data_IF_340356446843
#
_entry.id   IF_340356446843
#
_cell.length_a   1.000
_cell.length_b   1.000
_cell.length_c   1.000
_cell.angle_alpha   90.00
_cell.angle_beta   90.00
_cell.angle_gamma   90.00
#
_symmetry.space_group_name_H-M   'P 1'
#
loop_
_entity.id
_entity.type
_entity.pdbx_description
1 polymer ?
#
# COMPACT_ATOMS: atom_id res chain seq x y z
N UNK A 1 -23.18 -5.22 -12.75
CA UNK A 1 -23.38 -4.89 -11.61
C UNK A 1 -22.37 -5.87 -10.79
N UNK A 2 -22.18 -6.89 -10.65
CA UNK A 2 -21.30 -7.67 -9.58
C UNK A 2 -20.07 -7.17 -10.33
N UNK A 3 -19.37 -7.90 -11.23
CA UNK A 3 -17.92 -7.17 -11.73
C UNK A 3 -17.41 -5.73 -11.87
N UNK A 4 -18.42 -4.53 -11.79
CA UNK A 4 -18.86 -3.54 -11.97
C UNK A 4 -18.11 -2.95 -10.28
N UNK A 5 -18.60 -4.20 -9.65
CA UNK A 5 -18.27 -3.02 -7.90
C UNK A 5 -17.21 -3.99 -7.45
N UNK A 6 -16.74 -5.21 -8.02
CA UNK A 6 -15.67 -5.84 -7.44
C UNK A 6 -14.41 -4.81 -8.22
N UNK A 7 -14.59 -4.61 -9.03
CA UNK A 7 -13.74 -3.51 -10.00
C UNK A 7 -13.16 -2.28 -9.24
N UNK A 8 -14.62 -2.12 -8.94
CA UNK A 8 -14.55 -0.40 -7.97
C UNK A 8 -13.98 -0.69 -6.70
N UNK A 9 -14.16 -1.55 -6.06
CA UNK A 9 -13.34 -2.24 -4.91
C UNK A 9 -12.20 -2.40 -4.98
N UNK A 10 -11.70 -3.30 -5.51
CA UNK A 10 -10.16 -2.63 -6.17
C UNK A 10 -9.38 -1.43 -6.77
N UNK A 11 -10.13 -0.95 -7.73
CA UNK A 11 -9.67 0.66 -7.82
C UNK A 11 -9.66 1.16 -7.04
N UNK A 12 -10.87 1.59 -6.04
CA UNK A 12 -11.21 2.71 -5.32
C UNK A 12 -10.58 2.33 -4.19
N UNK A 13 -9.73 0.99 -3.71
CA UNK A 13 -8.92 0.89 -2.52
C UNK A 13 -7.21 1.18 -3.24
N UNK A 14 -6.90 1.35 -4.64
CA UNK A 14 -5.83 1.50 -5.04
C UNK A 14 -5.46 2.87 -5.58
N UNK A 15 -6.71 3.65 -5.57
CA UNK A 15 -6.79 5.19 -5.65
C UNK A 15 -6.57 5.58 -4.71
N UNK A 16 -7.54 5.08 -3.65
CA UNK A 16 -7.28 5.97 -2.25
C UNK A 16 -5.97 5.50 -1.61
N UNK A 17 -5.08 4.48 -1.54
CA UNK A 17 -4.09 4.27 -1.01
C UNK A 17 -2.85 5.59 -2.18
N UNK A 18 -3.19 5.47 -3.05
CA UNK A 18 -2.16 6.35 -4.04
C UNK A 18 -2.52 7.70 -4.02
N UNK A 19 -3.74 8.23 -3.45
CA UNK A 19 -4.37 9.43 -3.05
C UNK A 19 -3.75 10.17 -1.88
N UNK A 20 -3.75 9.31 -0.64
CA UNK A 20 -3.13 9.36 0.97
C UNK A 20 -1.91 8.98 1.04
N UNK A 21 -1.35 8.48 -0.11
CA UNK A 21 0.55 8.67 0.16
C UNK A 21 0.78 9.63 0.54
N UNK A 22 0.89 10.59 0.01
CA UNK A 22 1.81 12.08 -0.12
C UNK A 22 1.64 12.53 1.27
N UNK A 23 0.54 12.02 2.22
CA UNK A 23 0.42 12.53 3.51
C UNK A 23 0.58 11.75 4.61
N UNK A 24 0.81 10.81 4.20
CA UNK A 24 1.08 10.23 5.33
C UNK A 24 1.78 9.94 6.53
N UNK A 25 1.01 9.87 7.76
CA UNK A 25 1.38 10.17 9.19
C UNK A 25 1.77 11.33 9.47
N UNK A 26 1.20 12.46 8.27
CA UNK A 26 1.25 13.57 8.83
C UNK A 26 -0.20 14.37 9.59
N UNK A 27 0.06 15.29 10.66
CA UNK A 27 -1.32 15.60 10.88
C UNK A 27 -1.82 16.34 9.81
N UNK A 28 -3.32 16.72 10.06
CA UNK A 28 -4.21 17.32 9.35
C UNK A 28 -3.23 18.91 9.00
N UNK A 29 -3.14 19.55 9.95
CA UNK A 29 -2.41 20.68 10.04
C UNK A 29 -1.32 20.83 8.92
N UNK A 30 -0.46 20.46 9.25
CA UNK A 30 0.80 20.01 7.96
C UNK A 30 0.39 19.53 6.80
N UNK A 31 -0.71 19.33 6.52
CA UNK A 31 -1.35 18.40 5.55
C UNK A 31 -1.70 19.50 4.69
N UNK A 32 -2.47 20.70 5.57
CA UNK A 32 -2.96 21.53 4.69
C UNK A 32 -1.86 22.85 4.52
N UNK A 33 -0.73 22.74 5.49
CA UNK A 33 0.10 23.97 5.03
C UNK A 33 1.12 23.65 3.82
N UNK A 34 1.33 22.74 3.71
CA UNK A 34 2.09 22.30 2.87
C UNK A 34 1.50 21.98 1.71
N UNK A 35 0.14 21.24 1.12
CA UNK A 35 -0.37 20.76 0.04
C UNK A 35 -1.96 21.66 0.13
N UNK A 36 -2.33 22.52 0.92
CA UNK A 36 -3.82 22.80 1.26
C UNK A 36 -4.79 21.84 0.63
N UNK A 37 -5.05 21.57 -0.06
CA UNK A 37 -5.60 20.61 -0.64
C UNK A 37 -5.66 19.73 -1.98
N UNK A 38 -5.53 18.86 -1.66
CA UNK A 38 -4.90 16.99 -2.20
C UNK A 38 -6.33 16.71 -3.49
N UNK A 39 -6.64 17.02 -4.48
CA UNK A 39 -7.23 17.22 -5.47
C UNK A 39 -6.96 16.04 -6.49
N UNK A 40 -5.59 15.97 -6.39
CA UNK A 40 -5.01 15.14 -7.85
C UNK A 40 -4.01 13.71 -7.16
N UNK A 41 -3.03 12.85 -7.89
CA UNK A 41 -1.84 12.22 -7.21
C UNK A 41 -0.94 13.23 -7.11
N UNK A 42 -0.15 13.05 -6.25
CA UNK A 42 1.36 13.43 -5.89
C UNK A 42 2.10 13.03 -5.62
N UNK A 43 3.27 13.16 -6.25
CA UNK A 43 4.39 12.41 -5.15
C UNK A 43 4.63 12.65 -4.03
N UNK A 44 5.58 11.79 -2.84
CA UNK A 44 5.47 11.74 -1.93
C UNK A 44 6.51 12.89 -1.42
N UNK A 45 6.19 13.73 -0.71
CA UNK A 45 7.59 14.65 -0.35
C UNK A 45 8.61 14.01 0.58
N UNK A 46 9.81 14.79 -0.28
CA UNK A 46 11.32 14.58 0.33
C UNK A 46 11.34 14.44 2.11
N UNK A 47 10.45 15.60 2.63
CA UNK A 47 10.20 15.78 3.74
C UNK A 47 9.31 15.05 4.41
N UNK A 48 8.67 13.68 3.68
CA UNK A 48 8.11 12.75 4.41
C UNK A 48 8.59 11.50 4.55
N UNK A 49 8.95 11.62 5.28
CA UNK A 49 10.14 9.90 5.51
C UNK A 49 9.18 8.75 5.26
N UNK A 50 7.74 8.10 5.08
CA UNK A 50 6.87 7.14 5.03
C UNK A 50 6.64 7.26 3.02
N UNK A 51 6.27 8.51 3.30
CA UNK A 51 6.04 8.74 1.18
C UNK A 51 7.01 9.07 0.60
N UNK A 52 8.40 9.26 0.84
CA UNK A 52 9.57 10.11 0.31
C UNK A 52 10.27 8.96 -0.98
N UNK A 53 9.15 7.63 -1.23
CA UNK A 53 9.99 6.75 -1.81
C UNK A 53 9.21 6.25 -3.17
N UNK A 54 8.09 7.23 -2.97
CA UNK A 54 6.79 6.85 -3.79
C UNK A 54 6.63 7.88 -5.17
N UNK A 55 6.51 7.62 -6.43
CA UNK A 55 6.21 8.61 -7.22
C UNK A 55 5.17 9.18 -7.36
N UNK A 56 4.31 10.26 -8.05
CA UNK A 56 3.09 10.21 -8.18
C UNK A 56 1.88 9.09 -8.93
N UNK A 57 1.35 8.67 -8.35
CA UNK A 57 0.10 7.62 -8.22
C UNK A 57 0.94 6.22 -8.42
N UNK A 58 1.77 6.30 -7.22
CA UNK A 58 2.21 4.71 -7.20
C UNK A 58 1.22 4.70 -5.77
N UNK A 59 1.21 3.23 -5.75
CA UNK A 59 0.43 2.79 -3.95
C UNK A 59 1.35 2.27 -3.50
N UNK A 60 1.02 1.59 -1.82
CA UNK A 60 2.11 1.70 -1.07
C UNK A 60 1.91 0.01 -0.53
N UNK A 61 2.05 -0.16 0.47
CA UNK A 61 2.03 -1.49 1.27
C UNK A 61 0.64 -1.85 1.47
N UNK A 62 -0.26 -1.20 1.36
CA UNK A 62 -1.71 -1.30 1.45
C UNK A 62 -2.20 -2.43 0.19
N UNK A 63 -1.59 -1.72 -0.95
CA UNK A 63 -2.22 -2.32 -2.27
C UNK A 63 -1.51 -3.12 -2.51
N UNK A 64 -0.12 -3.03 -2.61
CA UNK A 64 1.03 -4.09 -2.95
C UNK A 64 0.36 -5.73 -1.93
N UNK A 65 0.18 -5.64 -0.88
CA UNK A 65 -0.64 -6.99 0.15
C UNK A 65 -1.66 -7.68 0.03
N UNK A 66 -2.88 -6.45 -0.70
CA UNK A 66 -3.84 -7.33 -1.00
C UNK A 66 -3.84 -7.88 -2.66
N UNK A 67 -2.64 -7.15 -3.41
CA UNK A 67 -2.58 -8.04 -4.75
C UNK A 67 -1.59 -9.54 -4.32
N UNK A 68 -0.59 -9.29 -3.25
CA UNK A 68 -0.24 -10.51 -2.81
C UNK A 68 -1.43 -11.91 -2.11
N UNK A 69 -1.97 -11.16 -1.94
CA UNK A 69 -3.58 -11.45 -0.99
C UNK A 69 -4.51 -12.35 -2.08
N UNK A 70 -4.37 -11.60 -3.27
CA UNK A 70 -4.90 -11.81 -4.50
C UNK A 70 -4.41 -13.01 -5.54
N UNK A 71 -3.33 -13.05 -5.60
CA UNK A 71 -2.66 -13.70 -6.57
C UNK A 71 -2.40 -15.12 -5.58
N UNK A 72 -2.32 -15.48 -4.12
CA UNK A 72 -2.53 -15.99 -3.62
C UNK A 72 -3.93 -17.11 -3.32
N UNK A 73 -4.84 -16.22 -3.97
CA UNK A 73 -6.46 -16.27 -4.04
C UNK A 73 -6.33 -17.14 -5.09
N UNK A 74 -6.27 -16.72 -6.05
CA UNK A 74 -6.05 -17.39 -7.37
C UNK A 74 -5.23 -18.63 -7.60
N UNK A 75 -4.35 -18.93 -7.11
CA UNK A 75 -3.38 -20.05 -7.48
C UNK A 75 -4.15 -21.01 -6.19
N UNK A 76 -4.76 -20.56 -5.39
CA UNK A 76 -5.41 -21.89 -4.65
C UNK A 76 -6.64 -22.15 -5.15
N UNK A 77 -7.27 -21.32 -5.96
CA UNK A 77 -8.83 -21.74 -6.68
C UNK A 77 -9.51 -21.13 -5.79
N UNK A 78 -9.69 -20.28 -5.08
CA UNK A 78 -10.29 -19.57 -4.19
C UNK A 78 -9.79 -19.83 -2.61
N UNK A 79 -9.20 -20.83 -2.31
CA UNK A 79 -9.00 -21.21 -0.66
C UNK A 79 -7.55 -20.28 0.12
N UNK A 80 -7.82 -20.26 1.09
CA UNK A 80 -6.81 -19.65 1.91
C UNK A 80 -5.80 -20.77 1.99
N UNK A 81 -4.35 -19.85 1.71
CA UNK A 81 -3.28 -20.77 2.26
C UNK A 81 -2.36 -19.50 2.77
N UNK A 82 -2.54 -19.16 4.25
CA UNK A 82 -1.55 -18.41 4.86
C UNK A 82 -0.19 -18.78 4.36
N UNK A 83 0.61 -19.65 3.94
CA UNK A 83 1.72 -19.68 4.06
C UNK A 83 2.31 -19.17 2.49
N UNK A 84 1.17 -19.59 1.82
CA UNK A 84 1.55 -18.72 0.30
C UNK A 84 1.24 -16.88 0.54
N UNK A 85 0.21 -16.66 1.22
CA UNK A 85 -0.32 -15.39 1.41
C UNK A 85 1.40 -14.95 2.46
N UNK A 86 1.65 -15.24 3.15
CA UNK A 86 2.87 -14.76 4.15
C UNK A 86 4.35 -14.92 2.87
N UNK A 87 4.66 -15.69 2.24
CA UNK A 87 5.73 -16.03 0.96
C UNK A 87 5.33 -14.87 0.24
N UNK A 88 4.26 -14.67 0.03
CA UNK A 88 4.48 -13.37 -1.27
C UNK A 88 4.09 -11.85 -1.15
N UNK A 89 3.55 -11.83 0.56
CA UNK A 89 3.95 -10.82 1.30
C UNK A 89 5.59 -10.70 1.31
N UNK A 90 6.26 -11.32 1.88
CA UNK A 90 7.62 -11.45 1.78
C UNK A 90 8.35 -11.18 1.15
N UNK A 91 8.03 -12.24 0.10
CA UNK A 91 8.89 -11.74 -1.57
C UNK A 91 8.40 -10.49 -2.46
N UNK A 92 7.60 -9.67 -2.21
CA UNK A 92 7.18 -8.59 -1.88
C UNK A 92 7.67 -7.48 -1.37
N UNK A 93 7.84 -7.25 -0.15
CA UNK A 93 8.21 -6.81 0.95
C UNK A 93 10.38 -6.84 0.51
N UNK A 94 10.94 -7.71 0.31
CA UNK A 94 12.41 -8.12 -0.24
C UNK A 94 12.68 -7.12 -1.44
N UNK A 95 11.89 -7.51 -2.85
CA UNK A 95 12.03 -6.48 -3.54
C UNK A 95 11.70 -5.39 -3.37
N UNK A 96 11.06 -4.40 -2.77
CA UNK A 96 10.31 -3.52 -2.80
C UNK A 96 11.93 -2.68 -1.51
N UNK A 97 12.06 -3.46 -0.63
CA UNK A 97 13.27 -3.01 0.29
C UNK A 97 12.38 -2.59 1.34
N UNK A 98 11.25 -2.88 1.58
CA UNK A 98 10.37 -2.31 2.93
C UNK A 98 10.91 -2.71 3.61
N UNK A 99 11.58 -3.48 4.33
CA UNK A 99 12.38 -3.53 5.76
C UNK A 99 13.00 -2.19 6.13
N UNK A 100 14.25 -1.67 5.10
CA UNK A 100 14.78 -0.33 5.38
C UNK A 100 14.24 0.72 5.16
N UNK A 101 12.99 0.61 4.25
CA UNK A 101 12.04 1.93 4.32
C UNK A 101 11.23 1.90 5.31
N UNK A 102 10.47 3.18 5.53
CA UNK A 102 9.35 2.93 6.68
C UNK A 102 8.08 3.48 6.04
N UNK A 103 7.96 2.49 4.91
CA UNK A 103 7.10 1.77 3.96
C UNK A 103 5.80 0.92 4.73
N UNK A 104 6.54 0.05 5.48
CA UNK A 104 5.81 -1.33 6.43
C UNK A 104 5.87 -0.58 7.83
N UNK A 105 4.23 -1.11 7.88
CA UNK A 105 3.92 -0.99 9.56
C UNK A 105 4.94 -1.50 10.94
N UNK A 106 5.17 -1.21 12.13
CA UNK A 106 5.84 -2.23 13.23
C UNK A 106 5.36 -3.65 13.06
N UNK A 107 3.93 -3.75 13.11
CA UNK A 107 3.46 -4.94 13.60
C UNK A 107 3.46 -6.20 12.47
N UNK A 108 3.60 -5.63 10.82
CA UNK A 108 3.99 -5.81 9.91
C UNK A 108 5.26 -6.44 9.74
N UNK A 109 6.05 -5.43 9.62
CA UNK A 109 7.44 -6.30 9.90
C UNK A 109 7.78 -7.23 11.00
N UNK A 110 7.49 -7.23 12.44
CA UNK A 110 6.94 -8.81 13.09
C UNK A 110 6.69 -9.71 12.53
N UNK A 111 5.99 -9.86 11.89
CA UNK A 111 4.89 -10.73 11.32
C UNK A 111 5.86 -11.52 10.50
N UNK A 112 6.30 -10.80 9.93
CA UNK A 112 7.16 -11.00 8.60
C UNK A 112 8.74 -11.25 8.98
N UNK A 113 9.21 -11.52 9.97
CA UNK A 113 10.40 -11.96 10.46
C UNK A 113 10.09 -13.05 11.83
N UNK A 114 9.26 -13.43 11.75
CA UNK A 114 8.88 -14.71 12.93
C UNK A 114 9.18 -16.12 11.91
#
# INVERSE_FOLDING_TARGET
MKTERILGALYGQALGDAMGMPSELWPRSRVKAHFGWIDRFLPGPKENNAACYFNRAEFTDDTSMALCLADALLEREGKIDPDLIGRNILDWALRFDAFNKNVLGPTSKIALNA
#
